data_IF_221706898323
#
_entry.id   IF_221706898323
#
_cell.length_a   1.000
_cell.length_b   1.000
_cell.length_c   1.000
_cell.angle_alpha   90.00
_cell.angle_beta   90.00
_cell.angle_gamma   90.00
#
_symmetry.space_group_name_H-M   'P 1'
#
loop_
_entity.id
_entity.type
_entity.pdbx_description
1 polymer ?
#
# COMPACT_ATOMS: atom_id res chain seq x y z
N UNK A 1 25.30 -8.48 46.50
CA UNK A 1 26.43 -8.00 45.29
C UNK A 1 25.96 -8.42 44.00
N UNK A 2 26.41 -9.34 43.68
CA UNK A 2 26.54 -10.54 41.90
C UNK A 2 24.61 -10.33 41.76
N UNK A 3 24.24 -10.73 42.91
CA UNK A 3 22.29 -10.97 42.13
C UNK A 3 21.85 -9.22 42.08
N UNK A 4 22.35 -8.15 42.70
CA UNK A 4 21.74 -6.86 42.49
C UNK A 4 22.64 -6.45 41.11
N UNK A 5 23.74 -6.85 40.85
CA UNK A 5 24.42 -6.46 39.57
C UNK A 5 23.54 -7.38 38.09
N UNK A 6 23.30 -8.88 38.17
CA UNK A 6 22.42 -9.07 37.76
C UNK A 6 20.81 -8.35 37.43
N UNK A 7 20.39 -7.97 38.37
CA UNK A 7 19.21 -7.31 38.12
C UNK A 7 19.36 -6.21 38.00
N UNK A 8 20.25 -5.18 38.12
CA UNK A 8 20.07 -4.22 37.00
C UNK A 8 20.76 -4.23 35.73
N UNK A 9 21.22 -5.41 35.51
CA UNK A 9 21.59 -5.68 33.83
C UNK A 9 20.67 -6.19 33.19
N UNK A 10 19.45 -6.96 33.95
CA UNK A 10 18.20 -7.72 33.09
C UNK A 10 17.27 -6.29 33.38
N UNK A 11 17.19 -5.36 34.00
CA UNK A 11 16.46 -4.36 33.81
C UNK A 11 16.64 -2.90 32.85
N UNK A 12 18.31 -3.49 33.07
CA UNK A 12 18.75 -2.06 31.67
C UNK A 12 18.03 -2.69 30.37
N UNK A 13 18.22 -4.15 30.25
CA UNK A 13 18.29 -4.48 28.79
C UNK A 13 16.56 -4.62 28.28
N UNK A 14 15.63 -4.91 29.80
CA UNK A 14 14.22 -4.78 29.62
C UNK A 14 14.18 -3.10 28.95
N UNK A 15 14.29 -2.51 29.81
CA UNK A 15 13.93 -0.89 29.25
C UNK A 15 14.56 -0.27 27.90
N UNK A 16 16.19 -0.90 27.24
CA UNK A 16 16.47 -0.46 26.56
C UNK A 16 15.64 -1.16 24.98
N UNK A 17 15.25 -2.25 25.69
CA UNK A 17 14.52 -3.21 24.41
C UNK A 17 13.01 -2.77 24.60
N UNK A 18 11.91 -1.99 25.40
CA UNK A 18 11.10 -1.44 25.75
C UNK A 18 11.04 0.12 25.17
N UNK A 19 12.21 0.69 25.19
CA UNK A 19 12.27 1.59 24.44
C UNK A 19 12.23 1.43 22.72
N UNK A 20 13.27 0.76 22.50
CA UNK A 20 13.11 0.75 20.96
C UNK A 20 12.00 -0.02 20.33
N UNK A 21 11.31 -0.74 20.91
CA UNK A 21 10.13 -0.98 20.39
C UNK A 21 8.96 -0.07 20.66
N UNK A 22 8.94 0.46 21.69
CA UNK A 22 8.37 2.00 21.47
C UNK A 22 8.42 2.96 20.87
N UNK A 23 9.55 3.04 20.41
CA UNK A 23 9.97 3.95 19.71
C UNK A 23 9.64 3.89 17.90
N UNK A 24 9.80 2.57 17.32
CA UNK A 24 9.34 1.86 16.23
C UNK A 24 7.88 1.89 16.40
N UNK A 25 6.92 2.00 17.25
CA UNK A 25 5.96 1.52 17.09
C UNK A 25 4.98 3.37 17.18
N UNK A 26 5.85 4.45 18.11
CA UNK A 26 5.50 5.43 17.93
C UNK A 26 5.77 6.04 16.08
N UNK A 27 7.19 5.77 15.66
CA UNK A 27 7.02 6.23 14.30
C UNK A 27 6.45 5.70 13.50
N UNK A 28 6.22 4.69 13.33
CA UNK A 28 4.96 3.87 12.64
C UNK A 28 3.60 4.16 12.91
N UNK A 29 3.08 4.58 13.90
CA UNK A 29 1.48 5.13 13.74
C UNK A 29 1.82 6.99 13.76
N UNK A 30 3.51 7.46 13.94
CA UNK A 30 3.29 8.51 13.44
C UNK A 30 3.24 9.32 11.62
N UNK A 31 3.54 7.74 10.56
CA UNK A 31 3.53 7.61 9.13
C UNK A 31 2.51 7.26 9.61
N UNK A 32 1.47 6.62 9.91
CA UNK A 32 0.01 6.51 9.50
C UNK A 32 -1.01 7.87 10.00
N UNK A 33 -0.56 8.80 11.02
CA UNK A 33 -0.91 9.76 11.51
C UNK A 33 -0.99 11.01 10.40
N UNK A 34 0.18 10.84 9.91
CA UNK A 34 0.18 11.92 8.82
C UNK A 34 -0.78 11.80 7.78
N UNK A 35 -1.85 12.80 7.40
CA UNK A 35 -2.08 13.02 6.23
C UNK A 35 -1.31 13.11 5.04
N UNK A 36 -0.82 12.07 4.87
CA UNK A 36 -0.17 12.20 3.95
C UNK A 36 -0.03 13.03 2.33
N UNK A 37 0.79 13.57 2.01
CA UNK A 37 0.45 14.24 0.40
C UNK A 37 -0.68 13.47 -0.60
N UNK A 38 -1.71 13.87 -1.01
CA UNK A 38 -2.33 13.00 -2.24
C UNK A 38 -1.08 12.09 -3.04
N UNK A 39 -1.62 11.16 -2.90
CA UNK A 39 -0.89 10.01 -3.64
C UNK A 39 -1.53 9.48 -4.96
N UNK A 40 -0.92 9.60 -6.17
CA UNK A 40 -1.68 8.99 -7.07
C UNK A 40 -0.76 7.92 -7.74
N UNK A 41 -0.94 6.57 -7.51
CA UNK A 41 -0.67 5.46 -8.50
C UNK A 41 -0.72 5.52 -10.08
N UNK A 42 0.12 5.39 -10.72
CA UNK A 42 -0.49 4.82 -12.31
C UNK A 42 -0.02 3.63 -12.47
N UNK A 43 -0.90 2.66 -12.72
CA UNK A 43 -0.43 1.12 -13.38
C UNK A 43 -0.85 1.37 -14.46
N UNK A 44 0.30 1.37 -15.61
CA UNK A 44 0.15 0.63 -16.83
C UNK A 44 -0.01 -0.41 -17.02
N UNK A 45 -0.92 -0.48 -18.09
CA UNK A 45 -1.60 -2.20 -18.57
C UNK A 45 -1.32 -2.15 -20.25
N UNK A 46 -1.27 -3.72 -20.53
CA UNK A 46 -1.08 -3.39 -22.51
C UNK A 46 -1.39 -5.29 -22.06
N UNK A 47 -2.72 -5.58 -22.90
CA UNK A 47 -2.93 -6.87 -22.80
C UNK A 47 -3.74 -7.68 -21.25
N UNK A 48 -4.39 -8.76 -21.36
CA UNK A 48 -4.71 -9.46 -20.32
C UNK A 48 -4.12 -10.30 -19.74
N UNK A 49 -2.80 -10.22 -19.16
CA UNK A 49 -1.93 -10.99 -18.30
C UNK A 49 -2.60 -12.15 -17.60
N UNK A 50 -1.88 -12.88 -18.16
CA UNK A 50 -2.34 -14.48 -16.76
C UNK A 50 -2.69 -13.60 -15.86
N UNK A 51 -3.65 -14.11 -14.71
CA UNK A 51 -3.68 -13.20 -13.47
C UNK A 51 -3.72 -12.00 -13.09
N UNK A 52 -4.11 -11.03 -14.22
CA UNK A 52 -4.09 -9.59 -14.42
C UNK A 52 -5.40 -8.99 -13.27
N UNK A 53 -6.77 -9.79 -12.93
CA UNK A 53 -7.13 -9.69 -11.96
C UNK A 53 -6.80 -9.46 -10.35
N UNK A 54 -6.22 -10.30 -10.42
CA UNK A 54 -5.61 -10.78 -8.79
C UNK A 54 -4.33 -9.94 -8.12
N UNK A 55 -3.81 -9.38 -9.30
CA UNK A 55 -2.12 -8.09 -9.09
C UNK A 55 -3.12 -7.39 -9.01
N UNK A 56 -4.38 -6.60 -9.66
CA UNK A 56 -4.90 -5.73 -9.77
C UNK A 56 -5.27 -5.53 -8.41
N UNK A 57 -6.20 -6.03 -7.66
CA UNK A 57 -6.68 -6.46 -6.46
C UNK A 57 -5.43 -6.54 -5.07
N UNK A 58 -4.25 -7.42 -5.86
CA UNK A 58 -3.23 -7.15 -4.90
C UNK A 58 -2.96 -5.60 -4.32
N UNK A 59 -2.92 -4.72 -5.88
CA UNK A 59 -2.51 -3.37 -5.78
C UNK A 59 -3.50 -2.57 -4.55
N UNK A 60 -4.82 -2.77 -5.16
CA UNK A 60 -5.76 -2.01 -4.22
C UNK A 60 -5.49 -2.28 -3.00
N UNK A 61 -5.49 -3.35 -2.18
CA UNK A 61 -5.31 -3.97 -1.18
C UNK A 61 -3.94 -3.49 -0.32
N UNK A 62 -3.19 -2.83 -0.93
CA UNK A 62 -1.94 -2.60 -0.68
C UNK A 62 -1.85 -1.46 0.55
N UNK A 63 -2.46 -0.54 0.14
CA UNK A 63 -3.34 0.82 0.79
C UNK A 63 -4.93 0.34 1.57
N UNK A 64 -4.73 -0.27 2.83
CA UNK A 64 -5.66 -0.77 3.30
C UNK A 64 -6.82 0.30 3.79
N UNK A 65 -5.66 1.29 3.84
CA UNK A 65 -6.66 3.22 4.19
C UNK A 65 -7.34 3.50 3.06
N UNK A 66 -7.15 3.18 2.08
CA UNK A 66 -7.82 4.04 0.85
C UNK A 66 -7.40 5.43 0.91
N UNK A 67 -5.84 6.00 0.82
CA UNK A 67 -5.65 7.00 0.96
C UNK A 67 -4.69 7.44 -0.51
N UNK A 68 -4.22 6.34 -1.41
CA UNK A 68 -4.32 6.50 -2.69
C UNK A 68 -5.50 6.18 -3.77
N UNK A 69 -4.84 7.02 -4.28
CA UNK A 69 -5.94 7.20 -5.65
C UNK A 69 -4.68 6.53 -6.88
N UNK A 70 -6.09 5.42 -7.29
CA UNK A 70 -5.21 4.41 -8.11
C UNK A 70 -5.60 4.46 -9.96
N UNK A 71 -5.23 5.09 -10.96
CA UNK A 71 -5.48 5.18 -12.37
C UNK A 71 -4.87 3.61 -12.92
N UNK A 72 -5.83 3.22 -13.62
CA UNK A 72 -5.36 2.17 -14.45
C UNK A 72 -5.54 2.50 -16.29
N UNK A 73 -3.76 2.93 -16.11
CA UNK A 73 -3.83 3.45 -17.68
C UNK A 73 -3.67 2.01 -18.62
N UNK A 74 -4.50 2.24 -19.64
CA UNK A 74 -4.98 1.42 -21.09
C UNK A 74 -4.64 2.03 -22.25
N UNK A 75 -3.66 1.52 -23.12
CA UNK A 75 -3.83 2.22 -24.83
C UNK A 75 -5.15 2.87 -25.01
N UNK A 76 -6.10 2.11 -25.03
CA UNK A 76 -7.44 1.97 -25.94
C UNK A 76 -8.54 0.80 -24.88
N UNK A 77 -9.87 1.37 -25.24
CA UNK A 77 -11.03 0.73 -24.98
C UNK A 77 -11.29 -1.34 -25.08
N UNK A 78 -10.24 -1.45 -26.64
CA UNK A 78 -10.37 -2.56 -26.83
C UNK A 78 -8.64 -3.35 -26.40
N UNK A 79 -7.87 -2.55 -25.58
CA UNK A 79 -7.31 -3.19 -24.68
C UNK A 79 -8.15 -4.70 -23.97
N UNK A 80 -7.23 -6.04 -23.62
CA UNK A 80 -8.06 -6.94 -22.92
C UNK A 80 -7.99 -6.80 -21.80
N UNK A 81 -7.89 -5.51 -21.15
CA UNK A 81 -6.62 -5.36 -19.74
C UNK A 81 -8.38 -4.74 -19.15
N UNK A 82 -8.74 -3.34 -20.26
CA UNK A 82 -9.74 -2.59 -20.19
C UNK A 82 -11.20 -3.21 -19.61
N UNK A 83 -11.47 -4.16 -19.88
CA UNK A 83 -13.22 -4.82 -19.14
C UNK A 83 -12.31 -5.04 -17.63
N UNK A 84 -11.36 -6.14 -17.48
CA UNK A 84 -10.88 -6.20 -16.07
C UNK A 84 -11.10 -5.62 -14.89
N UNK A 85 -10.11 -4.14 -15.57
CA UNK A 85 -10.28 -3.29 -14.64
C UNK A 85 -11.13 -2.24 -14.56
N UNK A 86 -12.12 -2.02 -15.07
CA UNK A 86 -13.64 -1.26 -15.71
C UNK A 86 -14.36 -2.40 -14.73
N UNK A 87 -14.56 -3.45 -14.87
CA UNK A 87 -14.82 -4.02 -13.75
C UNK A 87 -14.65 -4.27 -12.18
N UNK A 88 -13.30 -4.24 -12.22
CA UNK A 88 -13.21 -4.23 -10.67
C UNK A 88 -13.08 -2.46 -10.09
N UNK A 89 -13.18 -1.62 -10.52
CA UNK A 89 -13.43 -0.19 -10.38
C UNK A 89 -14.57 0.22 -10.12
N UNK A 90 -15.08 -0.55 -10.53
CA UNK A 90 -16.99 -0.74 -10.45
C UNK A 90 -17.28 -1.53 -9.10
N UNK A 91 -16.69 -2.69 -8.83
CA UNK A 91 -16.83 -3.70 -7.85
C UNK A 91 -15.94 -2.81 -6.34
N UNK A 92 -15.55 -1.90 -6.39
CA UNK A 92 -14.22 -1.57 -5.04
C UNK A 92 -14.93 0.43 -4.94
N UNK A 93 -15.93 0.42 -4.76
CA UNK A 93 -16.38 1.96 -5.05
C UNK A 93 -16.04 2.64 -3.42
N UNK A 94 -15.18 1.84 -2.53
CA UNK A 94 -14.29 2.11 -1.32
C UNK A 94 -13.24 3.22 -1.89
N UNK A 95 -12.53 2.84 -2.93
CA UNK A 95 -11.81 3.16 -3.33
C UNK A 95 -11.69 4.13 -4.43
N UNK A 96 -10.62 5.35 -4.43
CA UNK A 96 -10.70 6.03 -5.28
C UNK A 96 -9.53 5.41 -6.66
N UNK A 97 -10.52 5.25 -7.90
CA UNK A 97 -9.84 4.54 -8.65
C UNK A 97 -10.48 4.97 -9.84
N UNK A 98 -9.56 4.88 -10.60
CA UNK A 98 -10.14 5.35 -11.89
C UNK A 98 -9.41 4.21 -13.85
N UNK A 99 -10.08 4.36 -14.27
CA UNK A 99 -9.84 3.75 -15.65
C UNK A 99 -8.85 4.96 -16.79
N UNK A 100 -7.65 5.14 -17.14
CA UNK A 100 -7.52 6.35 -17.98
C UNK A 100 -7.04 5.73 -19.21
N UNK A 101 -7.43 6.01 -20.44
CA UNK A 101 -7.32 5.43 -21.65
C UNK A 101 -6.41 6.19 -22.64
N UNK A 102 -5.06 6.37 -22.28
CA UNK A 102 -4.24 7.08 -23.04
C UNK A 102 -3.46 7.68 -24.24
N UNK A 103 -4.59 6.42 -25.41
CA UNK A 103 -3.79 6.47 -27.12
C UNK A 103 -2.80 5.72 -26.43
N UNK A 104 -2.44 5.71 -27.92
CA UNK A 104 -1.05 4.68 -28.58
C UNK A 104 0.04 5.75 -28.25
N UNK A 105 1.14 5.04 -27.23
CA UNK A 105 2.28 5.49 -27.13
C UNK A 105 3.56 5.53 -28.51
N UNK A 106 3.15 6.53 -28.60
CA UNK A 106 4.15 6.86 -30.17
C UNK A 106 5.87 6.23 -30.19
#
# INVERSE_FOLDING_TARGET
MLLTLLAGYYACVIALYAAMVGANARFYRRKAAGSGAPLTVIKPMRGAEEDLERKLRSLLDSDPEGRVQVLFAVESREDPAYPVASRLARERPDRDVAVLVTGPSG
#
